data_IF_686532579909
#
_entry.id   IF_686532579909
#
_cell.length_a   1.000
_cell.length_b   1.000
_cell.length_c   1.000
_cell.angle_alpha   90.00
_cell.angle_beta   90.00
_cell.angle_gamma   90.00
#
_symmetry.space_group_name_H-M   'P 1'
#
loop_
_entity.id
_entity.type
_entity.pdbx_description
1 polymer ?
#
# COMPACT_ATOMS: atom_id res chain seq x y z
N UNK A 1 -22.32 16.97 -39.80
CA UNK A 1 -21.66 16.03 -40.25
C UNK A 1 -20.71 16.71 -41.22
N UNK A 2 -19.31 17.54 -40.98
CA UNK A 2 -18.31 17.60 -42.21
C UNK A 2 -17.64 16.52 -42.21
N UNK A 3 -17.50 16.04 -43.54
CA UNK A 3 -17.03 15.19 -44.48
C UNK A 3 -15.77 15.65 -44.30
N UNK A 4 -14.72 16.06 -43.78
CA UNK A 4 -12.99 16.12 -44.15
C UNK A 4 -12.73 15.50 -45.05
N UNK A 5 -12.81 16.51 -46.21
CA UNK A 5 -11.81 16.44 -47.78
C UNK A 5 -10.60 16.51 -48.00
N UNK A 6 -9.35 15.86 -48.27
CA UNK A 6 -8.23 16.20 -48.80
C UNK A 6 -8.13 16.41 -49.93
N UNK A 7 -7.63 17.90 -50.27
CA UNK A 7 -7.46 18.41 -51.61
C UNK A 7 -5.69 18.09 -51.64
N UNK A 8 -5.42 17.29 -52.85
CA UNK A 8 -3.98 17.46 -53.00
C UNK A 8 -3.66 17.65 -54.77
N UNK A 9 -2.69 18.14 -54.95
CA UNK A 9 -2.22 18.73 -56.45
C UNK A 9 -1.58 17.61 -57.31
N UNK A 10 -2.02 16.62 -58.62
CA UNK A 10 -0.75 15.51 -59.25
C UNK A 10 0.12 16.41 -59.70
N UNK A 11 -0.05 17.89 -59.95
CA UNK A 11 1.15 18.18 -61.35
C UNK A 11 0.85 19.58 -60.33
N UNK A 12 1.68 20.24 -60.22
CA UNK A 12 2.07 22.15 -60.31
C UNK A 12 3.06 22.11 -61.20
N UNK A 13 2.59 23.83 -61.74
CA UNK A 13 3.53 24.64 -62.43
C UNK A 13 4.88 24.77 -61.78
N UNK A 14 6.06 24.90 -62.60
CA UNK A 14 7.23 24.87 -62.00
C UNK A 14 7.64 23.55 -60.58
N UNK A 15 6.90 22.90 -60.93
CA UNK A 15 7.38 21.63 -59.67
C UNK A 15 8.32 20.18 -60.92
N UNK A 16 8.95 19.92 -59.93
CA UNK A 16 9.30 17.91 -60.75
C UNK A 16 8.07 17.35 -60.81
N UNK A 17 7.39 16.90 -61.72
CA UNK A 17 6.23 16.39 -62.28
C UNK A 17 6.48 15.04 -62.06
N UNK A 18 7.74 14.33 -61.60
CA UNK A 18 7.81 12.87 -60.77
C UNK A 18 7.38 13.13 -59.25
N UNK A 19 8.21 14.20 -58.60
CA UNK A 19 8.16 14.57 -57.24
C UNK A 19 6.86 15.04 -56.88
N UNK A 20 6.05 15.74 -57.46
CA UNK A 20 4.58 15.97 -57.66
C UNK A 20 3.64 15.17 -57.62
N UNK A 21 3.95 13.97 -58.17
CA UNK A 21 2.54 13.06 -58.47
C UNK A 21 2.95 12.38 -57.38
N UNK A 22 4.40 11.87 -56.82
CA UNK A 22 5.19 11.02 -55.74
C UNK A 22 4.09 11.68 -54.11
N UNK A 23 4.37 12.28 -54.17
CA UNK A 23 3.91 12.88 -53.27
C UNK A 23 2.55 13.20 -53.19
N UNK A 24 1.17 13.28 -54.24
CA UNK A 24 0.33 13.12 -54.44
C UNK A 24 -0.18 11.61 -54.06
N UNK A 25 0.41 10.97 -54.45
CA UNK A 25 0.00 9.52 -54.40
C UNK A 25 0.41 8.61 -52.48
N UNK A 26 1.31 10.06 -52.11
CA UNK A 26 1.54 9.22 -50.84
C UNK A 26 0.93 10.16 -49.92
N UNK A 27 0.01 11.70 -50.36
CA UNK A 27 -1.41 12.38 -49.47
C UNK A 27 -2.60 11.49 -49.53
N UNK A 28 -2.79 10.99 -51.09
CA UNK A 28 -4.26 10.08 -51.05
C UNK A 28 -3.80 8.82 -50.40
N UNK A 29 -2.96 8.26 -49.82
CA UNK A 29 -2.70 6.78 -49.45
C UNK A 29 -2.70 7.66 -47.94
N UNK A 30 -2.09 8.55 -47.46
CA UNK A 30 -2.25 9.05 -45.65
C UNK A 30 -4.02 9.53 -45.14
N UNK A 31 -4.35 9.56 -46.91
CA UNK A 31 -6.33 10.41 -46.26
C UNK A 31 -6.82 9.25 -46.47
N UNK A 32 -6.19 7.59 -46.57
CA UNK A 32 -7.20 6.51 -46.77
C UNK A 32 -7.49 5.60 -47.61
N UNK A 33 -7.19 6.49 -49.10
CA UNK A 33 -7.18 5.99 -49.86
C UNK A 33 -6.58 4.67 -50.54
N UNK A 34 -7.11 3.91 -51.36
CA UNK A 34 -6.42 2.57 -51.47
C UNK A 34 -5.60 2.88 -52.48
N UNK A 35 -4.03 2.56 -52.59
CA UNK A 35 -3.22 3.22 -53.95
C UNK A 35 -2.53 1.44 -54.44
N UNK A 36 -3.28 1.45 -55.31
CA UNK A 36 -2.56 0.51 -56.31
C UNK A 36 -0.56 -0.14 -56.27
N UNK A 37 -0.01 0.09 -55.42
CA UNK A 37 1.88 -0.02 -55.09
C UNK A 37 2.02 -0.99 -56.15
N UNK A 38 1.54 -2.57 -56.36
CA UNK A 38 2.34 -2.67 -57.53
C UNK A 38 2.06 -2.32 -58.83
N UNK A 39 1.11 -1.57 -59.15
CA UNK A 39 0.77 -1.05 -60.27
C UNK A 39 1.69 0.37 -60.42
N UNK A 40 2.42 0.99 -59.42
CA UNK A 40 2.90 2.44 -58.91
C UNK A 40 4.32 1.75 -59.33
N UNK A 41 4.80 0.85 -58.67
CA UNK A 41 6.18 0.42 -58.89
C UNK A 41 6.44 -0.90 -60.21
N UNK A 42 5.41 -1.24 -61.12
CA UNK A 42 5.67 -2.03 -62.25
C UNK A 42 6.56 -1.36 -62.77
N UNK A 43 7.71 -2.19 -64.02
CA UNK A 43 8.83 -1.66 -64.85
C UNK A 43 9.73 -1.24 -64.25
N UNK A 44 10.17 -0.90 -62.53
CA UNK A 44 10.55 0.12 -62.03
C UNK A 44 11.95 -0.84 -61.42
N UNK A 45 11.68 -1.98 -61.24
CA UNK A 45 13.15 -2.96 -60.72
C UNK A 45 13.01 -3.28 -59.05
N UNK A 46 12.20 -2.66 -58.57
CA UNK A 46 11.96 -1.85 -57.12
C UNK A 46 12.02 -3.53 -56.46
N UNK A 47 12.22 -3.82 -55.02
CA UNK A 47 12.07 -4.60 -54.26
C UNK A 47 11.66 -4.31 -52.87
N UNK A 48 11.23 -5.63 -52.39
CA UNK A 48 10.82 -5.01 -50.80
C UNK A 48 11.83 -5.66 -50.12
N UNK A 49 12.62 -5.00 -49.10
CA UNK A 49 13.47 -4.88 -47.86
C UNK A 49 13.34 -4.66 -46.95
N UNK A 50 14.04 -5.08 -45.72
CA UNK A 50 13.79 -5.46 -44.41
C UNK A 50 13.41 -3.88 -43.81
N UNK A 51 12.78 -3.07 -43.50
CA UNK A 51 12.95 -2.41 -42.64
C UNK A 51 12.79 -2.02 -41.14
N UNK A 52 13.41 -1.17 -40.31
CA UNK A 52 13.27 -1.14 -39.07
C UNK A 52 11.77 -1.65 -38.18
N UNK A 53 11.76 -2.41 -37.18
CA UNK A 53 10.36 -2.89 -36.59
C UNK A 53 9.14 -1.94 -35.95
N UNK A 54 8.49 -2.47 -35.75
CA UNK A 54 7.25 -1.29 -35.64
C UNK A 54 7.76 -0.02 -33.96
N UNK A 55 8.19 0.98 -33.98
CA UNK A 55 8.31 1.56 -32.68
C UNK A 55 7.02 1.39 -31.86
N UNK A 56 6.84 0.04 -31.07
CA UNK A 56 5.88 -0.45 -30.00
C UNK A 56 5.95 0.52 -28.91
N UNK A 57 5.01 1.55 -28.57
CA UNK A 57 4.73 1.84 -27.30
C UNK A 57 4.91 1.09 -26.25
N UNK A 58 6.22 1.71 -25.25
CA UNK A 58 6.81 0.64 -24.67
C UNK A 58 6.18 1.23 -23.11
N UNK A 59 4.95 0.61 -22.64
CA UNK A 59 4.22 0.75 -21.39
C UNK A 59 4.65 -0.58 -20.94
N UNK A 60 4.49 -0.03 -19.09
CA UNK A 60 4.74 -1.52 -18.94
C UNK A 60 3.34 -1.95 -18.14
N UNK A 61 2.64 -3.15 -18.10
CA UNK A 61 1.69 -3.44 -18.05
C UNK A 61 1.94 -5.09 -17.61
N UNK A 62 2.42 -4.91 -15.79
CA UNK A 62 2.79 -5.70 -15.00
C UNK A 62 1.57 -6.30 -13.90
N UNK A 63 1.44 -7.07 -13.50
CA UNK A 63 0.65 -7.15 -12.35
C UNK A 63 1.65 -6.88 -10.99
N UNK A 64 1.04 -5.85 -10.51
CA UNK A 64 1.70 -5.15 -8.78
C UNK A 64 1.19 -6.08 -7.83
N UNK A 65 1.98 -7.04 -6.86
CA UNK A 65 1.28 -7.42 -5.81
C UNK A 65 0.63 -6.32 -5.34
N UNK A 66 -0.60 -6.26 -4.58
CA UNK A 66 -1.26 -5.04 -4.31
C UNK A 66 -0.27 -5.51 -2.74
N UNK A 67 -0.20 -4.02 -1.96
CA UNK A 67 0.15 -3.88 -0.55
C UNK A 67 -1.17 -4.36 0.20
N UNK A 68 -2.08 -5.19 0.06
CA UNK A 68 -3.09 -5.90 0.62
C UNK A 68 -3.04 -7.16 0.72
N UNK A 69 -3.40 -7.84 2.12
CA UNK A 69 -3.55 -9.20 2.27
C UNK A 69 -3.85 -9.75 1.05
N UNK A 70 -3.23 -10.76 0.67
CA UNK A 70 -3.90 -11.59 -0.70
C UNK A 70 -4.98 -12.21 -0.02
N UNK A 71 -5.89 -13.09 -1.00
CA UNK A 71 -7.07 -13.70 -0.18
C UNK A 71 -6.91 -14.86 0.84
N UNK A 72 -6.97 -14.60 1.81
CA UNK A 72 -6.49 -15.54 2.76
C UNK A 72 -6.78 -16.52 3.35
N UNK A 73 -8.29 -16.22 2.21
CA UNK A 73 -9.64 -17.50 3.01
C UNK A 73 -8.80 -18.72 2.39
N UNK A 74 -8.41 -18.61 1.06
CA UNK A 74 -7.74 -19.83 0.66
C UNK A 74 -6.52 -20.66 1.67
N UNK A 75 -6.35 -20.28 2.57
CA UNK A 75 -5.43 -20.59 3.62
C UNK A 75 -6.14 -21.16 4.35
N UNK A 76 -7.55 -21.13 4.30
CA UNK A 76 -8.12 -21.48 6.00
C UNK A 76 -8.34 -20.51 6.78
N UNK A 77 -7.86 -18.89 6.72
CA UNK A 77 -7.92 -17.98 7.73
C UNK A 77 -8.83 -16.98 7.44
N UNK A 78 -9.26 -16.21 8.53
CA UNK A 78 -10.72 -14.93 8.35
C UNK A 78 -9.45 -13.80 7.87
N UNK A 79 -9.98 -13.38 7.12
CA UNK A 79 -9.67 -11.88 6.52
C UNK A 79 -9.63 -10.78 7.54
N UNK A 80 -8.94 -9.96 7.82
CA UNK A 80 -9.20 -8.92 8.44
C UNK A 80 -8.75 -7.36 7.83
N UNK A 81 -9.72 -6.55 8.30
CA UNK A 81 -9.74 -5.40 7.38
C UNK A 81 -9.20 -4.38 8.52
N UNK A 82 -7.95 -4.22 8.26
CA UNK A 82 -7.23 -3.09 9.22
C UNK A 82 -5.67 -3.04 8.22
N UNK A 83 -5.30 -1.77 8.43
CA UNK A 83 -4.18 -1.15 7.96
C UNK A 83 -2.69 -2.24 8.25
N UNK A 84 -2.80 -2.83 9.27
CA UNK A 84 -1.01 -3.59 9.97
C UNK A 84 -1.69 -5.26 10.07
N UNK A 85 -2.71 -5.78 10.49
CA UNK A 85 -3.71 -7.03 10.53
C UNK A 85 -4.43 -7.34 9.38
N UNK A 86 -4.02 -8.64 8.92
CA UNK A 86 -4.47 -9.12 7.58
C UNK A 86 -5.66 -9.88 8.01
N UNK A 87 -4.96 -11.15 8.69
CA UNK A 87 -6.17 -12.52 9.02
C UNK A 87 -5.96 -12.99 10.52
N UNK A 88 -6.78 -13.57 10.64
CA UNK A 88 -6.99 -14.60 12.36
C UNK A 88 -6.99 -15.84 12.06
N UNK A 89 -7.06 -16.82 12.68
CA UNK A 89 -7.23 -17.95 12.82
C UNK A 89 -7.11 -17.92 14.72
N UNK A 90 -8.58 -19.33 14.71
CA UNK A 90 -8.90 -20.13 16.14
C UNK A 90 -7.81 -21.27 16.36
N UNK A 91 -7.52 -21.14 17.42
CA UNK A 91 -6.00 -22.43 17.53
C UNK A 91 -7.14 -23.61 17.91
N UNK A 92 -7.21 -24.18 16.68
CA UNK A 92 -7.55 -25.62 16.85
C UNK A 92 -8.95 -25.66 17.68
N UNK A 93 -9.31 -26.42 18.59
CA UNK A 93 -10.56 -26.49 19.21
C UNK A 93 -10.90 -25.60 20.49
N UNK A 94 -9.79 -24.84 21.00
CA UNK A 94 -9.29 -23.80 21.66
C UNK A 94 -10.56 -22.51 21.29
N UNK A 95 -10.59 -21.60 22.72
CA UNK A 95 -11.14 -20.45 22.29
C UNK A 95 -10.15 -19.18 22.23
N UNK A 96 -8.71 -19.65 21.37
CA UNK A 96 -7.90 -18.77 21.67
C UNK A 96 -7.57 -18.13 20.25
N UNK A 97 -7.15 -17.30 19.77
CA UNK A 97 -6.98 -16.43 18.41
C UNK A 97 -5.35 -16.29 18.58
N UNK A 98 -5.29 -16.08 17.29
CA UNK A 98 -3.76 -15.45 16.71
C UNK A 98 -4.36 -14.29 15.22
N UNK A 99 -4.13 -13.50 15.30
CA UNK A 99 -4.30 -12.46 14.22
C UNK A 99 -2.83 -12.48 13.73
N UNK A 100 -2.27 -11.98 12.44
CA UNK A 100 -1.08 -11.85 12.04
C UNK A 100 -1.40 -10.71 10.92
N UNK A 101 -0.13 -9.82 10.62
CA UNK A 101 -0.43 -8.95 9.97
C UNK A 101 1.25 -8.41 9.74
N UNK A 102 1.31 -7.12 9.12
CA UNK A 102 2.90 -7.11 8.80
C UNK A 102 2.95 -5.23 8.55
N UNK A 103 4.13 -4.86 8.76
CA UNK A 103 4.72 -3.44 8.96
C UNK A 103 5.86 -2.96 8.40
N UNK A 104 5.99 -2.23 7.37
CA UNK A 104 7.02 -1.93 7.01
C UNK A 104 7.00 -0.11 6.21
N UNK A 105 8.15 0.27 6.21
CA UNK A 105 8.24 1.39 5.42
C UNK A 105 7.08 1.76 3.73
N UNK A 106 7.20 0.73 3.04
CA UNK A 106 6.75 0.51 1.90
C UNK A 106 5.16 0.36 2.02
N UNK A 107 4.56 -0.12 3.02
CA UNK A 107 3.08 -0.83 2.99
C UNK A 107 2.58 0.59 3.65
N UNK A 108 3.65 0.57 5.33
CA UNK A 108 3.06 2.06 6.28
C UNK A 108 4.14 3.25 6.17
N UNK A 109 3.98 4.60 5.04
CA UNK A 109 5.20 5.16 5.09
C UNK A 109 5.34 5.84 6.08
N UNK A 110 4.19 6.57 6.84
CA UNK A 110 3.58 6.95 8.14
C UNK A 110 4.72 6.51 9.43
N UNK A 111 5.17 5.35 9.13
CA UNK A 111 5.83 4.49 10.40
C UNK A 111 7.59 5.04 10.25
N UNK A 112 7.93 5.50 9.56
CA UNK A 112 9.54 6.78 9.08
C UNK A 112 9.52 7.91 9.24
N UNK A 113 7.78 8.48 9.78
CA UNK A 113 7.63 9.48 10.40
C UNK A 113 7.49 9.87 12.13
N UNK A 114 7.98 8.66 12.68
CA UNK A 114 7.35 8.52 14.54
C UNK A 114 8.89 7.90 14.70
N UNK A 115 10.02 9.42 14.58
CA UNK A 115 11.27 8.84 15.48
C UNK A 115 11.57 9.21 16.50
N UNK A 116 12.49 8.33 17.54
CA UNK A 116 12.58 8.25 18.76
C UNK A 116 14.28 8.22 19.15
N UNK A 117 14.71 9.79 19.29
CA UNK A 117 16.50 9.50 19.58
C UNK A 117 17.09 8.87 17.84
N UNK A 118 16.49 9.20 16.60
CA UNK A 118 16.52 9.07 14.73
C UNK A 118 16.61 7.74 14.71
N UNK A 119 15.71 6.94 15.75
CA UNK A 119 15.04 5.51 15.71
C UNK A 119 13.90 5.25 15.26
N UNK A 120 13.69 4.70 13.83
CA UNK A 120 12.09 4.07 13.72
C UNK A 120 11.52 3.40 14.42
N UNK A 121 10.27 3.66 15.22
CA UNK A 121 9.89 3.32 16.20
C UNK A 121 7.80 3.60 16.00
N UNK A 122 7.64 1.97 16.02
CA UNK A 122 5.51 2.21 16.08
C UNK A 122 5.66 2.66 16.75
N UNK A 123 4.85 3.75 16.69
CA UNK A 123 3.74 4.85 17.94
C UNK A 123 3.30 3.08 18.95
N UNK A 124 3.50 3.68 20.36
CA UNK A 124 2.20 2.57 21.29
C UNK A 124 1.24 2.72 21.27
N UNK A 125 0.47 3.62 20.28
CA UNK A 125 -0.84 3.97 20.50
C UNK A 125 -1.19 2.86 19.21
N UNK A 126 0.29 2.77 18.24
CA UNK A 126 -0.41 1.60 17.12
C UNK A 126 -0.27 0.10 17.63
N UNK A 127 0.14 -0.10 18.88
CA UNK A 127 -0.16 -1.79 19.31
C UNK A 127 -1.06 -1.79 20.43
N UNK A 128 -1.39 -0.45 20.69
CA UNK A 128 -3.32 -0.40 21.26
C UNK A 128 -4.11 -0.74 20.34
N UNK A 129 -4.13 0.10 19.19
CA UNK A 129 -5.32 -0.17 17.91
C UNK A 129 -4.77 -1.67 17.34
N UNK A 130 -4.08 -2.05 17.54
CA UNK A 130 -3.63 -3.60 17.02
C UNK A 130 -4.58 -4.64 18.34
N UNK A 131 -4.22 -4.23 19.06
CA UNK A 131 -4.75 -5.20 20.84
C UNK A 131 -6.24 -4.76 20.44
N UNK A 132 -6.91 -3.54 20.22
CA UNK A 132 -8.03 -2.96 19.77
C UNK A 132 -9.28 -3.94 18.75
N UNK A 133 -8.02 -4.03 17.70
CA UNK A 133 -8.77 -4.82 16.07
C UNK A 133 -9.08 -5.92 16.38
N UNK A 134 -8.05 -6.67 17.25
CA UNK A 134 -7.87 -7.85 17.52
C UNK A 134 -8.83 -8.63 18.62
N UNK A 135 -9.17 -7.46 19.62
CA UNK A 135 -10.41 -7.40 20.50
C UNK A 135 -12.18 -7.52 19.57
N UNK A 136 -11.95 -6.60 19.19
CA UNK A 136 -13.34 -6.17 18.28
C UNK A 136 -13.52 -7.64 17.61
N UNK A 137 -12.63 -8.22 16.89
CA UNK A 137 -12.65 -9.46 16.34
C UNK A 137 -13.32 -10.65 17.24
N UNK A 138 -13.10 -10.19 18.51
CA UNK A 138 -13.45 -11.65 19.70
C UNK A 138 -14.68 -11.38 20.73
N UNK A 139 -14.94 -10.12 20.32
CA UNK A 139 -16.21 -9.36 20.99
C UNK A 139 -15.72 -8.83 22.79
N UNK A 140 -14.75 -8.33 22.63
CA UNK A 140 -13.76 -7.67 24.03
C UNK A 140 -13.23 -6.43 23.53
N UNK A 141 -13.57 -5.75 22.85
CA UNK A 141 -13.20 -4.50 22.19
C UNK A 141 -12.19 -3.78 22.96
N UNK A 142 -12.64 -3.62 24.24
CA UNK A 142 -11.51 -2.40 25.36
C UNK A 142 -10.77 -3.05 25.75
N UNK A 143 -9.04 -2.27 25.98
CA UNK A 143 -8.03 -2.66 26.38
C UNK A 143 -8.14 -1.86 27.85
N UNK A 144 -8.38 -2.90 28.37
CA UNK A 144 -8.08 -2.94 30.19
C UNK A 144 -6.44 -1.99 30.93
N UNK A 145 -6.20 -2.97 30.30
CA UNK A 145 -4.43 -2.87 30.56
C UNK A 145 -3.54 -3.39 28.96
N UNK A 146 -2.82 -2.53 29.53
CA UNK A 146 -1.77 -2.66 27.61
C UNK A 146 -0.12 -2.56 28.58
N UNK A 147 0.55 -3.17 28.84
CA UNK A 147 2.20 -3.03 29.37
C UNK A 147 2.97 -3.33 27.85
N UNK A 148 3.67 -1.80 27.49
CA UNK A 148 4.46 -1.86 26.26
C UNK A 148 6.31 -2.13 27.42
N UNK A 149 6.72 -3.51 26.53
CA UNK A 149 7.74 -3.99 27.25
C UNK A 149 8.58 -4.01 26.20
N UNK A 150 8.68 -4.04 25.21
CA UNK A 150 9.83 -3.92 23.92
C UNK A 150 9.47 -2.79 22.96
N UNK A 151 10.23 -1.78 22.04
CA UNK A 151 9.93 -0.98 21.08
C UNK A 151 9.96 -1.76 19.32
N UNK A 152 8.86 -1.64 18.91
CA UNK A 152 8.76 -2.25 17.97
C UNK A 152 9.42 -1.53 17.05
N UNK A 153 10.96 -1.97 16.30
CA UNK A 153 11.83 -1.27 15.67
C UNK A 153 11.82 -1.29 14.17
N UNK A 154 11.42 -0.62 13.12
CA UNK A 154 11.32 -0.71 11.58
C UNK A 154 12.46 -0.08 11.09
N UNK A 155 12.99 -0.52 10.10
CA UNK A 155 14.06 -0.62 9.07
C UNK A 155 13.67 -0.26 7.56
N UNK A 156 14.54 0.21 7.33
CA UNK A 156 13.92 0.44 5.26
C UNK A 156 14.52 -0.46 4.59
N UNK A 157 13.77 -1.11 4.14
CA UNK A 157 13.42 -2.27 3.02
C UNK A 157 13.11 -3.46 4.07
N UNK A 158 12.78 -3.58 5.80
CA UNK A 158 12.65 -4.51 5.87
C UNK A 158 11.37 -4.68 7.02
N UNK A 159 11.03 -5.71 6.40
CA UNK A 159 9.15 -6.32 6.66
C UNK A 159 9.46 -6.71 8.18
N UNK A 160 8.81 -6.32 9.13
CA UNK A 160 8.02 -7.04 10.27
C UNK A 160 6.58 -7.89 9.77
N UNK A 161 6.83 -9.54 10.53
CA UNK A 161 5.82 -9.73 10.37
C UNK A 161 5.76 -9.70 12.14
N UNK A 162 3.95 -9.22 11.81
CA UNK A 162 3.49 -8.95 13.15
C UNK A 162 2.39 -10.00 13.97
N UNK A 163 2.57 -10.70 14.95
CA UNK A 163 1.70 -11.78 16.03
C UNK A 163 0.59 -10.79 16.85
N UNK A 164 -0.60 -10.83 16.65
CA UNK A 164 -0.99 -10.76 17.98
C UNK A 164 -2.10 -12.08 18.86
N UNK A 165 -1.62 -12.44 20.06
CA UNK A 165 -2.50 -13.53 20.43
C UNK A 165 -3.63 -13.35 21.46
N UNK A 166 -4.97 -13.79 21.30
CA UNK A 166 -5.90 -13.57 21.83
C UNK A 166 -6.12 -14.56 22.94
N UNK A 167 -6.04 -14.84 24.37
CA UNK A 167 -6.05 -16.07 25.06
C UNK A 167 -7.62 -16.50 25.55
N UNK A 168 -7.87 -17.46 25.89
CA UNK A 168 -9.22 -17.86 26.02
C UNK A 168 -9.88 -17.16 27.04
N UNK A 169 -11.33 -17.35 26.84
CA UNK A 169 -11.79 -15.52 28.20
C UNK A 169 -12.07 -16.46 29.30
N UNK A 170 -11.69 -15.38 30.39
CA UNK A 170 -11.20 -15.84 31.77
C UNK A 170 -12.76 -16.09 32.37
N UNK A 171 -12.72 -16.31 33.40
CA UNK A 171 -14.39 -16.11 34.17
C UNK A 171 -15.27 -15.46 34.33
N UNK A 172 -14.54 -13.91 33.99
CA UNK A 172 -14.83 -12.60 33.97
C UNK A 172 -15.28 -12.18 32.54
N UNK A 173 -15.13 -13.19 31.43
CA UNK A 173 -14.95 -12.81 30.10
C UNK A 173 -14.24 -11.74 29.40
N UNK A 174 -12.91 -11.42 30.47
CA UNK A 174 -11.68 -10.93 29.91
C UNK A 174 -10.74 -11.99 29.28
N UNK A 175 -10.10 -11.23 28.68
CA UNK A 175 -8.88 -12.29 27.80
C UNK A 175 -7.77 -11.54 27.44
N UNK A 176 -6.50 -12.24 27.83
CA UNK A 176 -5.17 -11.70 27.83
C UNK A 176 -5.05 -11.53 26.04
N UNK A 177 -4.17 -10.64 25.86
CA UNK A 177 -3.20 -10.20 24.06
C UNK A 177 -2.05 -10.09 25.19
N UNK A 178 -1.54 -10.56 23.84
CA UNK A 178 0.00 -10.21 23.56
C UNK A 178 0.51 -9.74 21.97
N UNK A 179 1.34 -9.08 21.98
CA UNK A 179 1.70 -8.28 20.58
C UNK A 179 3.18 -8.47 20.34
N UNK A 180 3.39 -9.27 19.40
CA UNK A 180 5.02 -9.80 18.55
C UNK A 180 5.50 -9.27 17.54
N UNK A 181 6.42 -9.25 17.13
CA UNK A 181 7.05 -9.15 16.00
C UNK A 181 8.51 -10.16 16.10
N UNK A 182 8.34 -10.21 14.33
CA UNK A 182 9.62 -11.07 14.10
C UNK A 182 10.82 -10.44 12.88
N UNK A 183 11.42 -10.10 12.45
CA UNK A 183 12.07 -10.10 10.79
C UNK A 183 11.46 -11.17 9.87
N UNK A 184 10.74 -10.51 8.29
CA UNK A 184 10.65 -11.37 7.55
C UNK A 184 11.93 -11.95 6.77
N UNK A 185 11.96 -13.15 6.51
CA UNK A 185 13.02 -13.61 5.67
C UNK A 185 14.08 -14.03 6.68
N UNK A 186 14.37 -14.26 7.81
CA UNK A 186 14.73 -14.42 8.97
C UNK A 186 14.94 -16.25 8.88
N UNK A 187 15.39 -16.57 9.14
CA UNK A 187 16.44 -18.24 9.45
C UNK A 187 15.30 -18.62 10.51
N UNK A 188 14.24 -19.49 10.08
CA UNK A 188 13.13 -19.86 11.01
C UNK A 188 13.57 -20.11 12.51
N UNK A 189 14.62 -19.76 13.16
CA UNK A 189 15.11 -20.07 14.51
C UNK A 189 14.35 -18.18 14.79
N UNK A 190 15.06 -16.98 14.65
CA UNK A 190 14.39 -16.02 14.77
C UNK A 190 13.67 -15.96 15.76
N UNK A 191 14.08 -15.44 17.44
CA UNK A 191 12.78 -15.30 17.88
C UNK A 191 12.00 -14.23 18.27
N UNK A 192 10.97 -14.43 18.28
CA UNK A 192 9.67 -13.61 18.05
C UNK A 192 9.77 -12.48 19.51
N UNK A 193 10.12 -10.99 18.95
CA UNK A 193 10.35 -10.11 20.24
C UNK A 193 8.56 -9.84 20.72
N UNK A 194 8.27 -9.60 22.08
CA UNK A 194 6.81 -9.25 22.96
C UNK A 194 7.26 -7.79 23.16
N UNK A 195 6.57 -7.74 22.08
CA UNK A 195 6.10 -5.82 22.47
C UNK A 195 4.74 -5.59 23.44
N UNK A 196 4.19 -5.88 23.43
CA UNK A 196 3.44 -5.62 24.66
C UNK A 196 2.32 -7.10 25.01
N UNK A 197 1.85 -6.85 26.55
CA UNK A 197 1.08 -7.72 26.89
C UNK A 197 -0.05 -6.98 27.65
N UNK A 198 -1.28 -7.35 27.35
CA UNK A 198 -2.28 -6.46 28.25
C UNK A 198 -4.03 -7.65 28.45
N UNK A 199 -4.53 -7.13 28.65
CA UNK A 199 -6.48 -7.40 29.28
C UNK A 199 -6.99 -6.95 27.99
N UNK A 200 -7.84 -7.64 27.26
CA UNK A 200 -9.04 -7.01 26.48
C UNK A 200 -10.31 -7.62 27.39
N UNK A 201 -11.13 -6.47 27.80
CA UNK A 201 -12.99 -6.65 28.26
C UNK A 201 -13.93 -6.27 27.06
N UNK A 202 -15.44 -6.20 27.47
CA UNK A 202 -16.09 -6.34 26.71
C UNK A 202 -16.48 -4.81 26.88
N UNK A 203 -16.63 -3.95 28.01
CA UNK A 203 -17.05 -2.88 28.14
C UNK A 203 -16.40 -1.93 29.07
N UNK A 204 -16.30 -0.57 28.49
CA UNK A 204 -15.70 0.33 29.18
C UNK A 204 -16.09 0.71 30.82
N UNK A 205 -15.42 0.89 31.39
CA UNK A 205 -15.63 1.37 32.48
C UNK A 205 -15.66 3.17 32.47
N UNK A 206 -17.01 3.14 32.87
CA UNK A 206 -17.16 5.05 32.69
C UNK A 206 -16.19 5.78 33.08
N UNK A 207 -15.84 7.02 32.24
CA UNK A 207 -14.56 7.82 32.13
C UNK A 207 -14.89 8.54 33.96
N UNK A 208 -14.09 8.83 34.62
CA UNK A 208 -14.23 9.54 35.44
C UNK A 208 -14.58 11.35 35.28
N UNK A 209 -15.11 11.79 35.37
CA UNK A 209 -15.77 13.18 35.09
C UNK A 209 -14.05 13.92 35.35
N UNK A 210 -13.52 14.72 34.25
CA UNK A 210 -11.98 15.35 34.49
C UNK A 210 -12.85 16.60 35.12
N UNK A 211 -11.09 17.22 35.89
CA UNK A 211 -11.29 18.19 36.28
C UNK A 211 -12.21 19.17 36.09
N UNK A 212 -13.32 19.73 37.01
CA UNK A 212 -14.15 21.21 36.22
C UNK A 212 -13.56 22.12 35.77
N UNK A 213 -12.23 22.98 35.54
CA UNK A 213 -11.63 23.47 35.40
C UNK A 213 -10.74 22.92 34.58
N UNK A 214 -10.78 23.23 32.86
CA UNK A 214 -10.17 23.10 31.89
C UNK A 214 -9.38 24.25 31.05
N UNK A 215 -8.28 24.56 31.07
CA UNK A 215 -6.91 24.24 31.59
C UNK A 215 -6.69 23.82 32.62
N UNK A 216 -5.69 23.23 33.40
CA UNK A 216 -5.74 23.14 34.71
C UNK A 216 -5.21 24.89 35.38
N UNK A 217 -5.93 25.07 36.89
CA UNK A 217 -5.39 26.36 37.20
C UNK A 217 -3.59 26.23 37.41
N UNK A 218 -3.02 27.87 36.69
CA UNK A 218 -1.38 27.71 36.57
C UNK A 218 -1.41 27.23 35.32
N UNK A 219 -2.19 26.82 33.90
CA UNK A 219 -1.46 26.42 32.92
C UNK A 219 -1.19 27.30 32.10
N UNK A 220 -0.18 27.44 31.58
CA UNK A 220 1.18 27.96 30.37
C UNK A 220 0.78 27.80 29.37
N UNK A 221 0.12 28.51 28.51
CA UNK A 221 0.04 28.23 26.89
C UNK A 221 1.27 28.06 26.24
N UNK A 222 1.52 26.94 25.33
CA UNK A 222 2.66 26.60 24.71
C UNK A 222 1.99 26.84 23.24
N UNK A 223 2.88 27.77 22.44
CA UNK A 223 2.33 27.21 20.91
C UNK A 223 2.73 25.94 20.53
N UNK A 224 2.25 25.27 19.53
CA UNK A 224 2.64 24.22 18.92
C UNK A 224 3.62 24.39 18.12
N UNK A 225 3.89 25.18 17.44
CA UNK A 225 5.16 25.41 17.21
C UNK A 225 6.17 25.15 17.62
N UNK A 226 6.56 25.57 18.79
CA UNK A 226 7.39 24.93 19.43
C UNK A 226 7.71 24.02 20.04
N UNK A 227 6.24 22.71 20.60
CA UNK A 227 6.29 22.16 21.14
C UNK A 227 7.59 20.44 20.71
N UNK A 228 7.65 20.64 18.84
CA UNK A 228 8.55 19.32 18.77
C UNK A 228 9.72 19.67 18.86
N UNK A 229 10.32 21.07 18.54
CA UNK A 229 11.70 21.40 18.95
C UNK A 229 11.62 20.89 20.58
N UNK A 230 11.08 21.66 21.41
CA UNK A 230 10.96 21.44 22.71
C UNK A 230 11.11 19.63 23.12
N UNK A 231 10.21 18.56 22.93
CA UNK A 231 10.48 17.31 22.81
C UNK A 231 11.73 16.53 22.06
N UNK A 232 12.33 17.50 21.06
CA UNK A 232 13.55 16.96 20.42
C UNK A 232 15.40 17.15 21.36
N UNK A 233 14.48 17.91 22.26
CA UNK A 233 15.79 18.53 23.71
C UNK A 233 15.59 17.47 24.85
N UNK A 234 14.69 16.90 25.06
CA UNK A 234 14.48 15.93 26.27
C UNK A 234 15.05 14.47 25.90
#
# INVERSE_FOLDING_TARGET
DDADAAFTAALRAKQDDRETFAAFVGQAHTAGTAVDWTAFYAGTGARVVDLPTYAFQRERFWLTPGAGAGDVTAAGLVGIEHPLLAAAVQVGDRDEWVFTGRVSTETQPWVAEHLLLGTMVVPGVALVELAIAAGRQVGVPVVDELVLESPLLVQEGVTRQLQVAVGAAGPDGRRDVTVYSRPEGGDGEAEATCHARGVLGADAAPVADWPEQWPPQDAEPLPVEDLYTRLADI
#
